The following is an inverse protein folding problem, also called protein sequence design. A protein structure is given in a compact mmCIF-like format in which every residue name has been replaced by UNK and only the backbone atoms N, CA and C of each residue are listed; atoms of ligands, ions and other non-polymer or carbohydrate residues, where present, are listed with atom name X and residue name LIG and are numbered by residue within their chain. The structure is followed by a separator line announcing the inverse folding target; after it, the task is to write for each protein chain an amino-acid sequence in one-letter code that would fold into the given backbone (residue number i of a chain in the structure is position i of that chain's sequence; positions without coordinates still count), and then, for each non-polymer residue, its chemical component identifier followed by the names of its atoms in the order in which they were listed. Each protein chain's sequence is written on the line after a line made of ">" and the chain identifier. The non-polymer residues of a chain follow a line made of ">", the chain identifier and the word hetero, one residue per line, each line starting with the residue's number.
data_IF_895124359695
#
_entry.id   IF_895124359695
#
_cell.length_a   1.000
_cell.length_b   1.000
_cell.length_c   1.000
_cell.angle_alpha   90.00
_cell.angle_beta   90.00
_cell.angle_gamma   90.00
#
_symmetry.space_group_name_H-M   'P 1'
#
loop_
_entity.id
_entity.type
_entity.pdbx_description
1 polymer ?
#
# COMPACT_ATOMS: atom_id res chain seq x y z
N UNK A 1 32.00 -26.55 -13.21
CA UNK A 1 31.06 -26.64 -12.63
C UNK A 1 30.89 -27.09 -11.36
N UNK A 2 31.27 -26.48 -10.24
CA UNK A 2 30.64 -27.07 -8.94
C UNK A 2 29.38 -26.64 -8.33
N UNK A 3 28.40 -27.99 -7.80
CA UNK A 3 27.15 -27.62 -7.51
C UNK A 3 27.25 -26.38 -6.39
N UNK A 4 26.87 -26.00 -6.30
CA UNK A 4 26.18 -25.00 -5.32
C UNK A 4 25.82 -25.56 -4.09
N UNK A 5 26.14 -26.56 -3.27
CA UNK A 5 25.32 -27.17 -1.98
C UNK A 5 24.41 -26.03 -1.31
N UNK A 6 22.59 -26.05 -1.37
CA UNK A 6 22.44 -25.23 -0.51
C UNK A 6 22.25 -25.81 0.82
N UNK A 7 22.40 -25.24 2.08
CA UNK A 7 22.25 -26.01 3.53
C UNK A 7 21.24 -26.52 3.35
N UNK A 8 20.42 -27.53 3.82
CA UNK A 8 19.35 -27.83 4.33
C UNK A 8 18.58 -26.25 5.23
N UNK A 9 19.44 -26.11 6.06
CA UNK A 9 18.50 -24.44 6.77
C UNK A 9 18.50 -23.39 6.05
N UNK A 10 19.38 -23.19 4.92
CA UNK A 10 19.15 -22.30 3.71
C UNK A 10 17.58 -22.47 2.58
N UNK A 11 17.28 -24.07 2.59
CA UNK A 11 16.32 -24.90 2.13
C UNK A 11 14.94 -24.13 2.62
N UNK A 12 15.49 -24.64 4.21
CA UNK A 12 14.08 -24.53 5.07
C UNK A 12 13.70 -23.09 5.51
N UNK A 13 14.17 -22.32 5.31
CA UNK A 13 14.35 -20.77 5.37
C UNK A 13 13.57 -20.37 4.30
N UNK A 14 14.13 -20.43 2.93
CA UNK A 14 13.41 -20.06 1.37
C UNK A 14 12.11 -20.51 1.23
N UNK A 15 11.30 -22.26 1.99
CA UNK A 15 10.23 -22.51 1.94
C UNK A 15 9.15 -21.93 2.64
N UNK A 16 10.26 -21.27 4.03
CA UNK A 16 8.97 -21.14 4.89
C UNK A 16 8.97 -19.50 4.61
N UNK A 17 9.65 -18.94 3.87
CA UNK A 17 9.77 -17.11 3.66
C UNK A 17 8.94 -17.61 2.12
N UNK A 18 8.74 -18.18 1.24
CA UNK A 18 8.32 -18.22 0.27
C UNK A 18 6.26 -19.03 0.71
N UNK A 19 6.10 -19.42 1.54
CA UNK A 19 4.77 -19.62 2.32
C UNK A 19 4.32 -18.31 3.01
N UNK A 20 4.75 -17.45 3.27
CA UNK A 20 4.97 -16.20 3.99
C UNK A 20 4.35 -15.25 2.92
N UNK A 21 5.18 -15.25 1.79
CA UNK A 21 4.45 -13.98 0.39
C UNK A 21 3.16 -14.51 0.23
N UNK A 22 3.28 -16.32 -0.10
CA UNK A 22 2.34 -16.41 -0.44
C UNK A 22 0.76 -16.35 0.64
N UNK A 23 0.90 -15.60 1.69
CA UNK A 23 -0.36 -15.73 2.75
C UNK A 23 -0.47 -14.23 2.37
N UNK A 24 0.58 -13.66 2.30
CA UNK A 24 0.03 -12.05 2.18
C UNK A 24 -0.20 -11.92 0.68
N UNK A 25 0.01 -12.22 0.00
CA UNK A 25 -0.62 -12.53 -1.47
C UNK A 25 -2.36 -13.52 -1.29
N UNK A 26 -2.73 -14.38 -0.65
CA UNK A 26 -4.48 -14.75 -0.56
C UNK A 26 -5.24 -13.64 0.03
N UNK A 27 -4.20 -12.96 1.16
CA UNK A 27 -5.20 -12.16 1.83
C UNK A 27 -5.49 -10.77 1.25
N UNK A 28 -4.54 -10.34 0.06
CA UNK A 28 -4.37 -9.15 -0.70
C UNK A 28 -5.67 -9.40 -1.42
N UNK A 29 -5.96 -10.73 -2.34
CA UNK A 29 -6.43 -11.22 -3.07
C UNK A 29 -7.76 -11.24 -2.69
N UNK A 30 -8.22 -12.19 -1.44
CA UNK A 30 -9.12 -11.98 -0.48
C UNK A 30 -10.02 -10.77 -0.60
N UNK A 31 -9.32 -9.48 -0.12
CA UNK A 31 -9.70 -8.39 0.31
C UNK A 31 -10.52 -7.82 -1.05
N UNK A 32 -9.55 -7.29 -2.37
CA UNK A 32 -9.90 -7.06 -3.74
C UNK A 32 -10.98 -7.87 -4.00
N UNK A 33 -11.42 -9.19 -4.23
CA UNK A 33 -12.32 -9.56 -4.05
C UNK A 33 -13.35 -9.35 -3.74
N UNK A 34 -13.55 -8.62 -2.47
CA UNK A 34 -14.55 -8.62 -1.87
C UNK A 34 -15.17 -7.02 -1.39
N UNK A 35 -13.97 -6.23 -2.48
CA UNK A 35 -14.37 -4.37 -2.52
C UNK A 35 -15.28 -4.46 -4.07
N UNK A 36 -16.42 -3.78 -3.72
CA UNK A 36 -17.35 -3.19 -4.71
C UNK A 36 -16.76 -1.50 -5.31
N UNK A 37 -16.66 -1.61 -6.63
CA UNK A 37 -16.28 -0.63 -7.48
C UNK A 37 -17.50 -0.33 -7.82
N UNK A 38 -18.59 0.20 -7.18
CA UNK A 38 -20.06 0.71 -7.85
C UNK A 38 -20.01 2.12 -7.66
N UNK A 39 -19.42 2.89 -6.46
CA UNK A 39 -18.63 3.84 -5.85
C UNK A 39 -17.14 3.69 -5.57
N UNK A 40 -16.71 5.55 -6.01
CA UNK A 40 -15.57 5.92 -6.10
C UNK A 40 -15.67 6.89 -5.72
N UNK A 41 -14.78 7.40 -4.38
CA UNK A 41 -14.59 8.64 -3.67
C UNK A 41 -13.68 9.68 -5.06
N UNK A 42 -14.66 10.83 -4.73
CA UNK A 42 -13.93 12.00 -5.96
C UNK A 42 -12.62 12.48 -5.52
N UNK A 43 -11.88 12.41 -4.34
CA UNK A 43 -10.57 12.78 -4.53
C UNK A 43 -9.54 11.44 -5.63
N UNK A 44 -10.15 10.47 -5.69
CA UNK A 44 -9.51 9.31 -6.45
C UNK A 44 -8.91 10.10 -8.04
N UNK A 45 -10.21 10.68 -8.53
CA UNK A 45 -9.62 11.24 -10.15
C UNK A 45 -8.59 12.49 -10.21
N UNK A 46 -8.18 12.87 -8.66
CA UNK A 46 -7.38 14.40 -8.11
C UNK A 46 -5.76 13.14 -7.69
N UNK A 47 -5.56 12.41 -7.85
CA UNK A 47 -4.57 11.63 -7.33
C UNK A 47 -3.57 11.44 -8.57
N UNK A 48 -2.61 11.99 -8.77
CA UNK A 48 -1.57 11.41 -9.58
C UNK A 48 -0.79 10.13 -9.44
N UNK A 49 -1.43 8.87 -9.80
CA UNK A 49 -1.48 7.87 -9.58
C UNK A 49 0.05 7.06 -10.20
N UNK A 50 0.34 7.81 -11.41
CA UNK A 50 1.83 7.56 -11.36
C UNK A 50 3.19 8.03 -10.35
N UNK A 51 2.88 8.84 -9.65
CA UNK A 51 3.84 9.78 -8.77
C UNK A 51 4.17 8.38 -7.85
N UNK A 52 5.57 8.25 -7.79
CA UNK A 52 6.96 7.01 -7.63
C UNK A 52 6.20 6.62 -5.55
N UNK A 53 5.63 8.11 -4.99
CA UNK A 53 5.59 7.85 -3.79
C UNK A 53 4.31 8.71 -3.55
N UNK A 54 3.29 8.39 -2.75
CA UNK A 54 1.89 8.85 -2.59
C UNK A 54 1.67 8.40 -1.38
N UNK A 55 1.15 9.73 -0.54
CA UNK A 55 0.90 9.30 0.63
C UNK A 55 -0.72 9.98 1.10
N UNK A 56 -1.65 9.05 1.22
CA UNK A 56 -3.26 9.18 1.56
C UNK A 56 -3.54 9.52 3.04
N UNK A 57 -3.91 10.45 3.47
CA UNK A 57 -4.00 10.41 5.02
C UNK A 57 -5.66 11.02 5.09
N UNK A 58 -5.91 10.59 6.56
CA UNK A 58 -7.39 11.09 6.68
C UNK A 58 -7.69 10.39 8.08
N UNK A 59 -8.88 10.45 8.55
CA UNK A 59 -9.35 10.22 9.52
C UNK A 59 -9.80 8.55 9.37
N UNK A 60 -10.05 7.72 10.51
CA UNK A 60 -10.54 6.46 10.50
C UNK A 60 -11.64 6.44 10.11
N UNK A 61 -12.05 5.16 9.09
CA UNK A 61 -12.97 5.18 8.63
C UNK A 61 -13.68 5.74 7.39
N UNK A 62 -12.89 6.21 7.06
CA UNK A 62 -13.23 7.40 5.69
C UNK A 62 -13.32 6.81 4.52
N UNK A 63 -12.54 5.76 4.06
CA UNK A 63 -12.60 4.89 3.03
C UNK A 63 -11.65 4.31 2.42
N UNK A 64 -10.08 4.97 3.07
CA UNK A 64 -8.71 4.77 2.34
C UNK A 64 -8.55 3.69 1.68
N UNK A 65 -8.46 2.66 2.79
CA UNK A 65 -8.56 1.10 2.50
C UNK A 65 -9.34 0.79 1.19
N UNK A 66 -10.45 1.37 1.08
CA UNK A 66 -12.00 0.81 0.01
C UNK A 66 -11.06 1.55 -1.29
N UNK A 67 -10.75 2.82 -1.09
CA UNK A 67 -10.57 3.56 -2.13
C UNK A 67 -8.46 2.78 -2.81
N UNK A 68 -7.58 2.25 -1.90
CA UNK A 68 -6.68 2.46 -2.58
C UNK A 68 -6.99 0.48 -3.57
N UNK A 69 -7.91 -0.47 -3.02
CA UNK A 69 -8.75 -1.58 -3.15
C UNK A 69 -9.27 -1.49 -4.42
N UNK A 70 -9.97 -0.46 -4.29
CA UNK A 70 -10.24 -0.03 -5.74
C UNK A 70 -9.77 0.53 -6.70
N UNK A 71 -8.67 0.94 -6.76
CA UNK A 71 -7.88 1.86 -7.74
C UNK A 71 -7.41 0.33 -8.07
N UNK A 72 -6.77 -0.51 -7.67
CA UNK A 72 -5.95 -1.87 -8.23
C UNK A 72 -6.77 -1.96 -8.17
N UNK A 73 -7.93 -2.85 -8.05
CA UNK A 73 -9.04 -3.66 -8.73
C UNK A 73 -9.20 -3.06 -10.36
N UNK A 74 -9.27 -1.51 -10.49
CA UNK A 74 -10.05 -1.03 -11.73
C UNK A 74 -8.66 -0.53 -12.89
N UNK A 75 -7.06 -0.22 -12.25
CA UNK A 75 -6.09 0.06 -12.95
C UNK A 75 -5.15 -0.81 -13.24
N UNK A 76 -4.90 -1.30 -11.75
CA UNK A 76 -3.40 -1.88 -11.52
C UNK A 76 -3.04 -3.26 -12.31
N UNK A 77 -2.19 -3.80 -12.35
CA UNK A 77 -2.10 -5.05 -12.97
C UNK A 77 -1.69 -6.03 -11.28
N UNK A 78 -2.77 -6.96 -11.54
CA UNK A 78 -2.96 -7.49 -9.65
C UNK A 78 -1.20 -8.54 -9.55
N UNK A 79 -0.75 -9.13 -10.85
CA UNK A 79 0.55 -9.54 -10.71
C UNK A 79 1.76 -8.59 -10.50
N UNK A 80 1.50 -7.46 -10.76
CA UNK A 80 2.80 -6.48 -10.79
C UNK A 80 2.85 -5.97 -9.05
N UNK A 81 1.51 -5.93 -8.48
CA UNK A 81 1.03 -5.19 -7.36
C UNK A 81 0.71 -6.02 -6.16
N UNK A 82 1.05 -5.35 -4.96
CA UNK A 82 1.34 -5.91 -3.09
C UNK A 82 0.36 -4.84 -2.68
N UNK A 83 -0.44 -5.51 -1.89
CA UNK A 83 -1.63 -4.89 -1.04
C UNK A 83 -0.98 -5.46 0.49
N UNK A 84 -0.32 -4.88 1.48
CA UNK A 84 -0.67 -4.70 2.98
C UNK A 84 -0.99 -3.82 3.29
N UNK A 85 -1.31 -4.58 5.20
CA UNK A 85 -1.71 -3.40 5.85
C UNK A 85 0.11 -3.40 7.11
N UNK A 86 -0.16 -2.20 7.14
CA UNK A 86 1.03 -2.14 8.52
C UNK A 86 0.94 -2.70 9.65
N UNK A 87 -0.54 -2.49 9.85
CA UNK A 87 -1.53 -3.97 11.03
C UNK A 87 -1.50 -5.48 11.29
N UNK A 88 -0.59 -5.76 10.18
CA UNK A 88 -0.87 -7.38 10.37
C UNK A 88 0.64 -7.79 10.63
N UNK A 89 0.44 -8.66 11.53
CA UNK A 89 1.73 -9.76 12.99
C UNK A 89 2.79 -10.09 11.49
N UNK A 90 2.75 -10.10 10.17
CA UNK A 90 4.21 -10.72 9.57
C UNK A 90 5.09 -9.17 9.99
N UNK A 91 4.46 -7.78 10.41
CA UNK A 91 5.48 -6.34 10.62
C UNK A 91 5.88 -6.93 12.04
N UNK A 92 5.46 -7.25 12.75
CA UNK A 92 6.29 -7.93 14.25
C UNK A 92 7.42 -8.21 14.14
N UNK A 93 7.44 -9.32 13.33
CA UNK A 93 9.06 -9.73 12.94
C UNK A 93 9.89 -9.63 11.52
N UNK A 94 9.42 -8.67 10.39
CA UNK A 94 9.60 -8.63 9.63
C UNK A 94 9.68 -6.81 8.89
N UNK A 95 11.19 -6.48 8.32
CA UNK A 95 10.85 -5.07 7.77
C UNK A 95 10.22 -4.52 6.55
N UNK A 96 9.66 -3.65 6.56
CA UNK A 96 8.58 -3.42 5.42
C UNK A 96 9.56 -3.25 3.78
N UNK A 97 11.11 -2.77 4.49
CA UNK A 97 12.28 -2.46 3.52
C UNK A 97 12.45 -3.84 2.93
N UNK A 98 12.26 -4.75 3.89
CA UNK A 98 13.23 -6.44 3.58
C UNK A 98 11.85 -6.94 2.41
N UNK A 99 10.79 -6.67 2.61
CA UNK A 99 9.43 -7.15 1.85
C UNK A 99 9.40 -6.37 0.52
N UNK A 100 9.53 -5.37 0.55
CA UNK A 100 9.60 -4.17 -0.80
C UNK A 100 11.08 -4.51 -1.55
N UNK A 101 11.83 -5.44 -0.95
CA UNK A 101 12.94 -5.71 -2.19
C UNK A 101 12.82 -6.46 -2.60
N UNK A 102 11.92 -7.50 -1.70
CA UNK A 102 12.06 -8.87 -1.86
C UNK A 102 11.30 -8.87 -3.20
N UNK A 103 9.62 -8.57 -2.87
CA UNK A 103 8.66 -7.95 -3.89
C UNK A 103 9.51 -7.74 -5.37
N UNK A 104 9.74 -6.30 -5.18
CA UNK A 104 10.42 -5.66 -6.50
C UNK A 104 11.92 -7.27 -6.83
N UNK A 105 12.34 -8.02 -6.64
CA UNK A 105 13.24 -8.59 -6.92
C UNK A 105 12.42 -10.01 -7.80
N UNK A 106 10.58 -10.22 -7.43
CA UNK A 106 10.19 -11.19 -7.72
C UNK A 106 9.39 -10.20 -9.22
N UNK A 107 9.80 -9.37 -9.81
CA UNK A 107 9.10 -8.52 -10.36
C UNK A 107 7.79 -7.19 -10.07
N UNK A 108 7.76 -7.27 -9.28
CA UNK A 108 6.74 -6.40 -8.24
C UNK A 108 7.30 -5.49 -8.57
N UNK A 109 6.02 -4.42 -8.82
CA UNK A 109 6.30 -3.07 -9.06
C UNK A 109 5.44 -1.46 -8.45
N UNK A 110 4.85 -2.02 -8.00
CA UNK A 110 3.64 -1.21 -7.12
C UNK A 110 2.94 -2.12 -5.84
N UNK A 111 3.66 -1.25 -4.19
CA UNK A 111 3.20 -1.61 -3.29
C UNK A 111 2.70 -0.84 -2.70
N UNK A 112 1.17 -1.38 -2.47
CA UNK A 112 0.28 -0.02 -1.30
C UNK A 112 0.55 -1.04 0.29
N UNK A 113 0.29 0.01 1.27
CA UNK A 113 0.14 0.11 2.56
C UNK A 113 -0.30 0.41 3.10
N UNK A 114 -1.22 0.18 3.79
CA UNK A 114 -2.37 0.40 4.49
C UNK A 114 -1.94 1.21 6.20
N UNK A 115 -2.59 1.92 6.84
CA UNK A 115 -2.15 2.23 7.87
C UNK A 115 -0.87 2.35 8.20
N UNK A 116 0.11 3.01 7.39
CA UNK A 116 1.80 2.90 8.11
C UNK A 116 1.75 3.36 9.02
N UNK A 117 1.01 4.32 9.77
CA UNK A 117 1.54 4.72 10.72
C UNK A 117 1.34 3.24 12.69
N UNK A 118 0.85 2.19 11.89
CA UNK A 118 0.78 0.92 13.00
C UNK A 118 2.17 0.68 12.96
N UNK A 119 3.05 1.15 11.83
CA UNK A 119 4.41 0.04 11.93
C UNK A 119 5.89 1.37 12.59
N UNK A 120 6.30 1.11 13.53
CA UNK A 120 7.29 1.89 14.38
C UNK A 120 8.34 2.30 13.55
N UNK A 121 9.09 3.51 13.26
CA UNK A 121 9.70 4.03 12.21
C UNK A 121 9.63 3.93 10.57
N UNK A 122 7.97 3.76 10.45
CA UNK A 122 7.78 3.64 9.25
C UNK A 122 8.95 4.91 8.23
N UNK A 123 8.93 5.80 8.90
CA UNK A 123 9.31 7.22 7.73
C UNK A 123 10.71 6.99 7.51
N UNK A 124 11.62 5.72 8.01
CA UNK A 124 12.69 5.27 7.57
C UNK A 124 12.99 4.44 6.59
N UNK A 125 12.26 3.73 6.80
CA UNK A 125 11.52 2.49 5.76
C UNK A 125 11.15 2.83 4.56
N UNK A 126 10.07 4.13 4.26
CA UNK A 126 9.59 4.35 3.40
C UNK A 126 11.00 5.22 2.54
N UNK A 127 12.05 6.07 2.92
CA UNK A 127 12.76 6.55 2.35
C UNK A 127 13.48 5.80 1.98
N UNK A 128 14.00 4.74 2.98
CA UNK A 128 14.96 3.46 2.37
C UNK A 128 14.69 3.09 0.87
N UNK A 129 13.74 3.10 0.89
CA UNK A 129 12.81 2.05 -0.32
C UNK A 129 12.36 2.97 -1.30
N UNK A 130 12.26 4.16 -1.23
CA UNK A 130 11.70 5.52 -2.19
C UNK A 130 13.65 5.67 -3.00
N UNK A 131 14.67 5.50 -2.18
CA UNK A 131 16.21 5.53 -2.37
C UNK A 131 17.35 4.50 -3.03
N UNK A 132 16.82 3.08 -2.49
CA UNK A 132 17.19 2.58 -2.99
C UNK A 132 16.62 1.35 -3.86
N UNK A 133 15.15 1.42 -3.78
CA UNK A 133 14.14 0.96 -5.07
C UNK A 133 13.74 1.88 -6.19
N UNK A 134 14.26 2.35 -7.23
CA UNK A 134 13.86 3.37 -8.03
C UNK A 134 12.65 3.12 -8.52
N UNK A 135 12.63 1.54 -9.40
CA UNK A 135 11.71 0.97 -9.78
C UNK A 135 10.27 0.37 -8.93
N UNK A 136 10.41 0.57 -8.21
CA UNK A 136 9.24 0.74 -7.45
C UNK A 136 8.25 1.69 -6.95
N UNK A 137 7.19 1.79 -7.26
CA UNK A 137 6.23 2.99 -6.87
C UNK A 137 5.47 2.30 -5.43
N UNK A 138 5.60 3.03 -4.46
CA UNK A 138 4.51 2.92 -3.09
C UNK A 138 3.45 4.26 -2.84
N UNK A 139 2.83 3.48 -2.12
CA UNK A 139 1.22 4.08 -2.05
C UNK A 139 0.99 3.68 -0.55
N UNK A 140 0.77 5.00 0.62
CA UNK A 140 0.98 4.62 1.79
C UNK A 140 -0.99 5.48 2.34
N UNK A 141 -1.50 4.61 3.53
CA UNK A 141 -2.23 5.72 3.70
C UNK A 141 -1.79 6.05 5.32
N UNK A 142 -2.33 6.77 5.77
CA UNK A 142 -2.30 6.96 7.36
C UNK A 142 -3.03 7.86 8.15
N UNK A 143 -3.24 7.87 9.19
CA UNK A 143 -4.36 8.80 9.95
C UNK A 143 -3.69 10.17 9.93
N UNK A 144 -4.68 11.29 9.76
CA UNK A 144 -4.02 12.83 9.57
C UNK A 144 -3.15 13.05 11.10
N UNK A 145 -2.87 12.61 11.92
CA UNK A 145 -1.29 12.80 12.82
C UNK A 145 -0.72 12.38 12.66
N UNK A 146 -0.43 11.69 11.50
CA UNK A 146 0.97 11.28 11.01
C UNK A 146 1.81 13.14 10.56
N UNK A 147 1.45 13.56 10.50
CA UNK A 147 1.69 15.16 10.55
C UNK A 147 2.45 15.59 11.48
N UNK A 148 2.26 15.07 12.69
CA UNK A 148 3.01 15.41 13.99
C UNK A 148 4.07 14.92 14.22
N UNK A 149 4.71 13.79 13.73
CA UNK A 149 5.26 12.93 14.15
C UNK A 149 6.84 13.50 13.33
N UNK A 150 8.02 13.61 14.29
CA UNK A 150 9.48 13.77 14.18
C UNK A 150 10.04 12.96 13.11
N UNK A 151 9.92 13.39 11.30
CA UNK A 151 10.35 12.41 10.75
C UNK A 151 10.25 12.62 9.29
N UNK A 152 8.40 13.30 9.26
CA UNK A 152 8.36 13.83 7.66
C UNK A 152 9.33 14.41 7.28
N UNK A 153 10.18 15.34 7.62
CA UNK A 153 10.20 16.23 6.84
C UNK A 153 11.13 15.52 5.65
N UNK A 154 11.99 14.51 5.60
CA UNK A 154 12.90 13.85 4.82
C UNK A 154 12.15 13.41 3.51
N UNK A 155 10.40 13.12 4.09
CA UNK A 155 9.65 12.54 3.24
C UNK A 155 8.75 13.60 2.73
N UNK A 156 8.52 14.52 2.93
CA UNK A 156 7.96 15.88 2.69
C UNK A 156 8.02 16.25 1.00
N UNK A 157 9.82 16.23 0.78
CA UNK A 157 10.10 16.32 -0.87
C UNK A 157 10.09 15.54 -1.89
N UNK A 158 9.78 14.00 -1.39
CA UNK A 158 9.70 12.89 -2.04
C UNK A 158 8.05 12.39 -2.25
N UNK A 159 7.44 13.45 -1.54
CA UNK A 159 6.10 12.28 -1.85
C UNK A 159 4.77 13.15 -2.41
N UNK A 160 3.85 12.98 -2.70
CA UNK A 160 2.52 13.99 -3.26
C UNK A 160 1.42 13.29 -2.08
N UNK A 161 1.08 14.43 -1.53
CA UNK A 161 -0.26 14.12 -0.19
C UNK A 161 -1.23 14.42 -0.59
N UNK A 162 -1.99 13.71 -0.46
CA UNK A 162 -3.49 13.63 -0.29
C UNK A 162 -4.52 13.75 0.69
N UNK A 163 -5.19 14.24 1.00
CA UNK A 163 -6.14 14.45 2.18
C UNK A 163 -7.88 13.56 1.63
N UNK A 164 -8.07 12.38 2.25
CA UNK A 164 -8.85 12.07 2.34
C UNK A 164 -10.14 12.68 3.41
N UNK A 165 -10.67 13.17 2.87
CA UNK A 165 -12.08 14.24 3.86
C UNK A 165 -12.74 13.35 3.92
N UNK A 166 -14.25 13.46 5.10
CA UNK A 166 -15.79 12.61 5.33
C UNK A 166 -16.15 12.92 3.32
N UNK A 167 -17.37 12.05 3.45
CA UNK A 167 -18.13 11.89 2.28
C UNK A 167 -18.86 13.75 2.46
N UNK A 168 -18.74 14.53 1.04
CA UNK A 168 -18.77 15.48 0.34
C UNK A 168 -20.65 15.00 0.46
N UNK A 169 -21.86 15.89 0.53
CA UNK A 169 -22.95 16.11 -0.23
C UNK A 169 -22.70 15.28 -1.41
N UNK A 170 -22.61 15.87 -2.39
CA UNK A 170 -22.87 14.60 -3.56
C UNK A 170 -22.25 13.68 -3.19
N UNK A 171 -20.81 13.26 -2.99
CA UNK A 171 -20.72 11.87 -2.59
C UNK A 171 -21.89 11.17 -1.86
N UNK A 172 -22.68 11.47 -1.18
CA UNK A 172 -23.50 10.94 -0.23
C UNK A 172 -24.46 10.55 -1.08
N UNK A 173 -24.99 11.70 -1.62
CA UNK A 173 -26.37 11.28 -2.42
C UNK A 173 -25.95 10.36 -3.84
N UNK A 174 -25.06 10.21 -4.35
CA UNK A 174 -24.37 9.27 -5.39
C UNK A 174 -24.39 7.82 -4.88
N UNK A 175 -23.74 7.63 -3.47
CA UNK A 175 -23.98 6.71 -2.68
C UNK A 175 -25.64 6.02 -2.12
N UNK A 176 -26.20 7.18 -1.55
CA UNK A 176 -27.72 6.54 -0.91
C UNK A 176 -28.54 6.53 -1.82
N UNK A 177 -28.43 7.24 -3.16
CA UNK A 177 -30.02 7.17 -3.81
C UNK A 177 -29.50 7.50 -5.22
N UNK A 178 -28.31 7.11 -5.76
CA UNK A 178 -28.05 6.67 -7.63
C UNK A 178 -27.67 7.74 -7.80
N UNK A 179 -27.52 9.46 -7.14
CA UNK A 179 -27.36 10.56 -8.26
C UNK A 179 -25.78 11.07 -8.05
N UNK A 180 -25.40 11.08 -9.56
CA UNK A 180 -24.71 11.76 -9.78
C UNK A 180 -24.74 13.26 -10.12
N UNK A 181 -24.41 13.98 -9.72
CA UNK A 181 -24.45 15.16 -9.74
C UNK A 181 -23.04 15.42 -10.56
N UNK A 182 -23.28 16.81 -11.39
CA UNK A 182 -21.91 16.48 -12.24
C UNK A 182 -21.44 17.31 -11.57
N UNK A 183 -19.58 17.71 -11.88
CA UNK A 183 -18.72 18.22 -10.88
C UNK A 183 -18.32 19.63 -11.44
#
# INVERSE_FOLDING_TARGET
>A
YEPTFITYKEYDYSIKKQSIMDTLYRAYRTLLNNTSTDFVRYLHDQIEWDSRLIAILGARGIGKTTMLLQHIKLYDDIEETLFVTADDLYFAEHRIFDLAMEFYQQGGKKLYIDEIHKYTGWSREIKNIYDLIPGLQVVYTGSSILDLETGEADLSRRKLEYRLTGLSFREYLAISRGYYLPV
#
